data_IF_252886827721
#
_entry.id   IF_252886827721
#
_cell.length_a   1.000
_cell.length_b   1.000
_cell.length_c   1.000
_cell.angle_alpha   90.00
_cell.angle_beta   90.00
_cell.angle_gamma   90.00
#
_symmetry.space_group_name_H-M   'P 1'
#
loop_
_entity.id
_entity.type
_entity.pdbx_description
1 polymer ?
#
# COMPACT_ATOMS: atom_id res chain seq x y z
N UNK A 1 -15.29 17.19 -3.72
CA UNK A 1 -15.26 15.77 -3.91
C UNK A 1 -16.22 14.82 -4.51
N UNK A 2 -15.89 14.17 -5.43
CA UNK A 2 -17.02 13.62 -6.05
C UNK A 2 -16.40 11.95 -6.05
N UNK A 3 -16.29 11.47 -4.59
CA UNK A 3 -16.50 10.24 -4.61
C UNK A 3 -16.61 9.13 -5.57
N UNK A 4 -17.32 9.18 -6.92
CA UNK A 4 -18.58 8.65 -8.04
C UNK A 4 -17.78 8.52 -8.93
N UNK A 5 -16.39 9.04 -9.31
CA UNK A 5 -15.34 9.27 -10.31
C UNK A 5 -14.18 7.99 -9.82
N UNK A 6 -13.77 7.73 -8.49
CA UNK A 6 -13.03 6.66 -8.44
C UNK A 6 -13.47 5.29 -8.63
N UNK A 7 -12.19 4.91 -9.44
CA UNK A 7 -12.05 3.65 -10.18
C UNK A 7 -11.98 2.65 -8.79
N UNK A 8 -12.37 0.95 -9.07
CA UNK A 8 -11.98 0.02 -8.23
C UNK A 8 -10.70 0.17 -7.60
N UNK A 9 -9.65 0.18 -8.86
CA UNK A 9 -8.19 0.27 -8.42
C UNK A 9 -8.04 1.68 -8.10
N UNK A 10 -8.72 2.73 -7.98
CA UNK A 10 -8.33 4.12 -7.05
C UNK A 10 -8.20 3.70 -5.71
N UNK A 11 -9.58 3.00 -5.72
CA UNK A 11 -10.23 2.34 -4.43
C UNK A 11 -9.56 2.06 -3.57
N UNK A 12 -8.87 1.02 -4.00
CA UNK A 12 -7.87 -0.34 -3.28
C UNK A 12 -6.40 0.16 -3.29
N UNK A 13 -6.39 1.24 -4.01
CA UNK A 13 -4.99 2.08 -3.73
C UNK A 13 -4.89 3.21 -2.83
N UNK A 14 -6.16 4.11 -3.06
CA UNK A 14 -5.83 4.89 -1.98
C UNK A 14 -6.33 4.10 -0.40
N UNK A 15 -7.37 3.15 -0.05
CA UNK A 15 -7.55 2.80 1.21
C UNK A 15 -6.19 1.78 1.34
N UNK A 16 -5.46 0.83 0.38
CA UNK A 16 -4.32 0.33 1.11
C UNK A 16 -2.89 1.56 1.20
N UNK A 17 -2.97 2.62 0.74
CA UNK A 17 -2.24 3.54 0.69
C UNK A 17 -1.97 4.12 2.27
N UNK A 18 -3.52 4.59 2.82
CA UNK A 18 -4.07 4.90 4.16
C UNK A 18 -3.58 3.60 5.16
N UNK A 19 -3.96 2.58 4.61
CA UNK A 19 -3.64 1.19 5.57
C UNK A 19 -1.93 1.15 6.13
N UNK A 20 -1.62 1.05 4.67
CA UNK A 20 0.24 1.37 5.02
C UNK A 20 0.84 2.38 5.49
N UNK A 21 0.46 3.67 5.78
CA UNK A 21 0.84 4.71 6.26
C UNK A 21 0.43 4.65 7.86
N UNK A 22 -0.46 3.75 7.97
CA UNK A 22 -1.37 3.60 9.56
C UNK A 22 -0.28 2.61 10.22
N UNK A 23 0.30 0.93 9.09
CA UNK A 23 1.01 0.15 8.84
C UNK A 23 2.69 0.12 9.97
N UNK A 24 2.99 1.27 9.09
CA UNK A 24 4.70 1.44 9.61
C UNK A 24 4.69 1.98 10.99
N UNK A 25 3.95 2.49 11.74
CA UNK A 25 3.80 3.09 13.08
C UNK A 25 3.69 1.73 14.03
N UNK A 26 3.33 0.91 13.93
CA UNK A 26 2.61 -0.70 14.66
C UNK A 26 3.70 -1.47 14.76
N UNK A 27 3.65 -2.14 15.52
CA UNK A 27 4.94 -3.52 15.66
C UNK A 27 4.67 -3.82 14.72
N UNK A 28 6.07 -3.96 13.88
CA UNK A 28 6.38 -5.35 13.14
C UNK A 28 6.96 -6.33 13.66
N UNK A 29 7.67 -6.31 14.76
CA UNK A 29 8.46 -7.48 15.06
C UNK A 29 8.95 -7.17 16.42
N UNK A 30 8.52 -8.67 17.38
CA UNK A 30 8.47 -8.80 18.93
C UNK A 30 9.34 -9.75 19.09
N UNK A 31 11.15 -9.47 20.05
CA UNK A 31 11.30 -10.54 20.68
C UNK A 31 10.63 -11.28 21.68
N UNK A 32 10.44 -12.32 21.36
CA UNK A 32 9.08 -13.48 22.71
C UNK A 32 10.07 -14.41 22.89
N UNK A 33 10.38 -13.30 24.85
CA UNK A 33 11.21 -14.21 25.67
C UNK A 33 10.64 -15.59 26.26
N UNK A 34 11.00 -16.72 25.88
CA UNK A 34 10.68 -17.82 27.18
C UNK A 34 11.89 -17.75 28.28
N UNK A 35 10.86 -16.80 29.05
CA UNK A 35 11.57 -17.01 30.41
C UNK A 35 12.94 -16.27 30.80
N UNK A 36 13.45 -15.36 30.32
CA UNK A 36 14.53 -14.91 31.13
C UNK A 36 14.85 -15.17 32.56
N UNK A 37 15.04 -16.06 33.50
CA UNK A 37 15.72 -15.99 34.43
C UNK A 37 16.62 -15.41 35.22
N UNK A 38 16.33 -14.26 35.22
CA UNK A 38 17.42 -13.26 35.27
C UNK A 38 17.87 -13.06 37.10
N UNK A 39 16.99 -14.16 37.78
CA UNK A 39 16.94 -14.17 39.20
C UNK A 39 16.65 -12.78 39.31
N UNK A 40 15.87 -12.30 39.45
CA UNK A 40 15.04 -10.77 40.14
C UNK A 40 14.00 -10.78 39.17
N UNK A 41 13.01 -11.63 40.24
CA UNK A 41 11.37 -12.04 39.80
C UNK A 41 11.23 -13.10 39.99
N UNK A 42 10.47 -13.95 40.77
CA UNK A 42 10.10 -15.16 40.79
C UNK A 42 8.89 -15.51 39.97
N UNK A 43 8.74 -17.20 39.08
CA UNK A 43 7.97 -17.49 38.76
C UNK A 43 6.41 -16.79 38.75
N UNK A 44 6.07 -16.10 37.47
CA UNK A 44 4.57 -15.75 37.28
C UNK A 44 3.86 -16.82 36.71
N UNK A 45 3.53 -18.10 37.53
CA UNK A 45 3.29 -19.23 36.81
C UNK A 45 1.45 -19.03 37.34
N UNK A 46 1.18 -17.96 36.39
CA UNK A 46 -0.15 -18.02 36.32
C UNK A 46 -1.24 -18.81 35.41
N UNK A 47 -2.09 -19.20 35.55
CA UNK A 47 -2.70 -19.95 35.29
C UNK A 47 -3.33 -19.50 33.33
N UNK A 48 -2.68 -19.19 32.61
CA UNK A 48 -2.59 -18.03 31.41
C UNK A 48 -1.95 -17.44 30.59
N UNK A 49 -0.28 -17.69 30.87
CA UNK A 49 0.90 -18.07 30.46
C UNK A 49 0.97 -18.26 28.80
N UNK A 50 0.24 -17.43 28.26
CA UNK A 50 1.22 -17.38 26.69
C UNK A 50 2.35 -16.27 26.80
N UNK A 51 3.61 -16.63 25.82
CA UNK A 51 4.18 -16.13 25.68
C UNK A 51 4.25 -14.58 25.35
N UNK A 52 4.59 -13.98 26.61
CA UNK A 52 4.32 -12.45 26.64
C UNK A 52 5.66 -12.08 25.84
N UNK A 53 5.41 -11.06 24.61
CA UNK A 53 6.10 -10.22 23.81
C UNK A 53 6.85 -9.21 24.70
N UNK A 54 8.13 -9.97 25.29
CA UNK A 54 8.49 -8.59 26.28
C UNK A 54 9.11 -7.40 25.09
N UNK A 55 9.52 -7.61 23.98
CA UNK A 55 9.96 -6.03 23.31
C UNK A 55 9.55 -6.06 21.84
N UNK A 56 8.97 -5.14 21.54
CA UNK A 56 8.25 -5.32 20.20
C UNK A 56 9.11 -3.90 19.65
N UNK A 57 9.18 -3.70 18.24
CA UNK A 57 9.75 -2.92 17.67
C UNK A 57 8.82 -2.44 15.86
N UNK A 58 8.56 -0.89 15.79
CA UNK A 58 7.75 -0.81 14.70
C UNK A 58 8.78 -1.14 13.76
N UNK A 59 8.32 -0.82 12.22
CA UNK A 59 8.62 -0.59 11.25
C UNK A 59 10.15 0.42 11.07
N UNK A 60 10.02 1.58 11.35
CA UNK A 60 10.88 2.94 11.09
C UNK A 60 12.14 2.34 11.99
N UNK A 61 11.84 1.62 13.34
CA UNK A 61 12.97 1.44 14.27
C UNK A 61 14.23 0.31 13.21
N UNK A 62 13.73 -0.69 12.55
CA UNK A 62 14.38 -1.70 11.47
C UNK A 62 14.48 -1.17 10.67
N UNK A 63 14.00 -0.75 9.37
CA UNK A 63 14.49 -0.76 8.59
C UNK A 63 14.28 1.02 7.69
N UNK A 64 14.63 2.01 8.64
CA UNK A 64 14.38 3.32 8.14
C UNK A 64 14.16 3.80 6.95
N UNK A 65 15.07 3.43 5.81
CA UNK A 65 15.32 3.87 4.41
C UNK A 65 13.88 3.13 3.78
N UNK A 66 13.63 1.72 4.08
CA UNK A 66 12.68 0.81 3.49
C UNK A 66 11.21 1.36 4.13
N UNK A 67 11.08 2.52 5.10
CA UNK A 67 9.88 2.78 5.62
C UNK A 67 9.48 3.97 5.04
N UNK A 68 10.76 4.73 4.64
CA UNK A 68 10.47 6.26 4.13
C UNK A 68 9.80 5.46 2.40
N UNK A 69 10.76 4.91 1.92
CA UNK A 69 9.80 4.53 0.54
C UNK A 69 8.56 4.28 0.77
N UNK A 70 8.02 3.31 1.38
CA UNK A 70 6.76 2.87 1.59
C UNK A 70 6.27 4.12 1.94
N UNK A 71 6.20 4.53 3.06
CA UNK A 71 5.32 5.81 3.42
C UNK A 71 4.96 7.02 1.94
N UNK A 72 6.57 7.08 1.20
CA UNK A 72 6.40 8.19 -0.10
C UNK A 72 5.14 6.86 -1.28
N UNK A 73 5.73 5.71 -1.36
CA UNK A 73 4.38 5.10 -1.73
C UNK A 73 2.90 5.47 -1.60
N UNK A 74 2.90 5.01 -0.38
CA UNK A 74 1.76 5.60 0.62
C UNK A 74 0.87 6.28 0.47
N UNK A 75 2.06 7.47 0.33
CA UNK A 75 1.17 9.18 -0.02
C UNK A 75 1.22 9.35 -1.18
N UNK A 76 2.03 8.49 -2.47
CA UNK A 76 2.15 8.90 -3.38
C UNK A 76 0.25 8.21 -4.12
N UNK A 77 -0.52 6.98 -3.81
CA UNK A 77 -1.47 6.37 -3.64
C UNK A 77 -2.47 6.91 -2.82
N UNK A 78 -2.37 7.67 -1.77
CA UNK A 78 -3.48 8.61 -1.56
C UNK A 78 -3.62 9.43 -2.22
N UNK A 79 -2.31 10.47 -2.72
CA UNK A 79 -2.40 11.60 -3.88
C UNK A 79 -3.16 11.55 -4.96
N UNK A 80 -2.79 10.36 -5.23
CA UNK A 80 -4.10 9.78 -6.48
C UNK A 80 -5.17 9.68 -6.47
N UNK A 81 -5.14 9.17 -5.39
CA UNK A 81 -7.14 9.14 -5.16
C UNK A 81 -7.47 9.98 -5.06
N UNK A 82 -7.08 11.31 -3.96
CA UNK A 82 -7.24 12.82 -3.75
C UNK A 82 -7.68 13.68 -4.88
N UNK A 83 -6.37 13.05 -6.07
CA UNK A 83 -5.82 14.11 -7.06
C UNK A 83 -7.53 13.87 -7.92
N UNK A 84 -7.60 12.34 -8.27
CA UNK A 84 -8.98 11.63 -8.88
C UNK A 84 -10.37 11.76 -8.45
N UNK A 85 -10.63 11.84 -7.50
CA UNK A 85 -11.41 12.45 -6.27
C UNK A 85 -12.19 14.26 -6.53
N UNK A 86 -10.88 14.60 -6.47
CA UNK A 86 -10.95 16.41 -6.63
C UNK A 86 -10.56 17.37 -8.44
N UNK A 87 -10.27 16.66 -9.18
CA UNK A 87 -10.02 17.42 -10.67
C UNK A 87 -10.33 16.68 -11.57
N UNK A 88 -11.33 17.65 -12.01
CA UNK A 88 -12.43 17.31 -13.36
C UNK A 88 -11.75 17.31 -14.56
N UNK A 89 -10.54 16.42 -14.84
CA UNK A 89 -9.55 16.16 -15.69
C UNK A 89 -9.41 14.87 -16.16
N UNK A 90 -9.54 14.53 -17.18
CA UNK A 90 -8.61 13.13 -17.62
C UNK A 90 -6.79 13.38 -17.35
N UNK A 91 -6.85 12.02 -17.22
CA UNK A 91 -4.98 11.79 -16.89
C UNK A 91 -4.00 11.99 -15.73
N UNK A 92 -4.44 12.63 -14.76
CA UNK A 92 -3.66 12.87 -13.94
C UNK A 92 -3.65 11.09 -13.14
N UNK A 93 -4.65 10.75 -12.85
CA UNK A 93 -4.97 9.18 -12.49
C UNK A 93 -4.08 8.33 -13.12
N UNK A 94 -4.42 7.77 -14.56
CA UNK A 94 -3.08 7.01 -15.54
C UNK A 94 -1.62 7.27 -15.37
N UNK A 95 -1.41 8.76 -15.38
CA UNK A 95 0.39 8.82 -15.61
C UNK A 95 1.11 8.73 -14.11
N UNK A 96 0.08 8.99 -12.94
CA UNK A 96 -0.11 8.49 -11.44
C UNK A 96 0.24 6.90 -11.35
N UNK A 97 -0.19 6.56 -11.60
CA UNK A 97 -0.39 4.81 -11.64
C UNK A 97 0.58 4.30 -12.83
N UNK A 98 0.92 4.73 -13.97
CA UNK A 98 2.02 4.21 -14.81
C UNK A 98 3.29 4.49 -13.98
N UNK A 99 3.23 5.75 -13.40
CA UNK A 99 4.91 5.75 -12.44
C UNK A 99 4.82 5.12 -11.17
N UNK A 100 3.36 4.99 -10.57
CA UNK A 100 3.58 3.99 -9.34
C UNK A 100 3.33 3.03 -9.24
N UNK A 101 3.20 2.50 -10.21
CA UNK A 101 2.88 0.62 -10.37
C UNK A 101 4.51 -0.08 -10.55
N UNK A 102 5.32 0.18 -11.01
CA UNK A 102 7.07 -0.22 -11.02
C UNK A 102 7.27 0.14 -9.42
N UNK A 103 6.98 1.05 -9.27
CA UNK A 103 7.42 1.38 -7.71
C UNK A 103 6.96 0.78 -6.85
N UNK A 104 5.56 0.07 -6.76
CA UNK A 104 4.69 -0.62 -5.69
C UNK A 104 5.07 -2.09 -5.42
N UNK A 105 5.34 -2.72 -7.17
CA UNK A 105 6.06 -3.52 -7.55
C UNK A 105 7.77 -4.09 -6.59
N UNK A 106 8.56 -2.87 -6.85
CA UNK A 106 9.62 -2.99 -6.05
C UNK A 106 9.39 -3.12 -4.47
N UNK A 107 8.85 -2.18 -4.11
CA UNK A 107 8.13 -1.97 -2.84
C UNK A 107 7.53 -3.34 -2.10
N UNK A 108 6.73 -4.14 -2.94
CA UNK A 108 6.09 -5.21 -2.58
C UNK A 108 6.93 -6.47 -2.39
N UNK A 109 8.05 -6.62 -3.61
CA UNK A 109 9.23 -7.23 -3.71
C UNK A 109 10.22 -7.24 -1.89
N UNK A 110 10.04 -5.79 -1.68
CA UNK A 110 11.09 -5.38 -0.41
C UNK A 110 10.24 -5.70 1.00
N UNK A 111 8.82 -5.49 1.20
CA UNK A 111 8.34 -5.97 1.93
C UNK A 111 7.72 -7.86 2.17
N UNK A 112 7.90 -8.38 1.01
CA UNK A 112 7.90 -9.76 1.32
C UNK A 112 9.52 -10.18 1.54
N UNK A 113 10.85 -9.95 1.01
CA UNK A 113 11.91 -10.11 1.18
C UNK A 113 12.04 -9.64 2.97
N UNK A 114 11.26 -8.53 3.44
CA UNK A 114 11.70 -8.46 4.93
C UNK A 114 10.77 -9.37 5.85
N UNK A 115 9.47 -9.27 5.43
CA UNK A 115 8.75 -10.68 5.80
C UNK A 115 9.26 -12.00 5.97
N UNK A 116 9.64 -12.06 4.94
CA UNK A 116 10.40 -13.85 5.05
C UNK A 116 11.73 -13.64 5.42
N UNK A 117 12.41 -12.76 5.35
CA UNK A 117 14.08 -12.57 6.50
C UNK A 117 13.71 -12.02 7.58
N UNK A 118 13.37 -12.52 8.47
CA UNK A 118 13.12 -12.79 10.06
C UNK A 118 14.84 -12.14 10.49
N UNK A 119 14.61 -11.10 11.25
CA UNK A 119 15.45 -10.65 11.88
C UNK A 119 16.06 -11.68 13.02
N UNK A 120 16.62 -12.69 12.26
CA UNK A 120 16.80 -14.10 12.97
C UNK A 120 17.66 -15.33 12.51
N UNK A 121 17.56 -15.47 10.96
CA UNK A 121 18.25 -16.23 9.82
C UNK A 121 20.03 -15.67 10.50
N UNK A 122 20.25 -15.12 11.64
CA UNK A 122 22.17 -15.64 12.14
C UNK A 122 21.39 -15.83 13.62
N UNK A 123 21.92 -17.37 13.55
CA UNK A 123 21.50 -18.29 14.67
C UNK A 123 21.88 -17.37 16.09
N UNK A 124 21.19 -16.91 16.50
CA UNK A 124 21.67 -16.54 17.65
C UNK A 124 22.40 -17.30 18.87
N UNK A 125 22.99 -17.33 19.00
CA UNK A 125 23.34 -18.46 20.10
C UNK A 125 22.50 -18.36 21.57
N UNK A 126 22.09 -19.21 21.80
CA UNK A 126 20.85 -19.30 22.93
C UNK A 126 21.41 -18.67 24.11
N UNK A 127 21.24 -17.84 24.89
CA UNK A 127 19.43 -17.46 24.82
C UNK A 127 18.94 -16.50 24.27
N UNK A 128 19.06 -15.93 23.54
CA UNK A 128 18.42 -14.69 22.97
C UNK A 128 17.10 -15.43 22.01
N UNK A 129 16.46 -14.33 22.76
CA UNK A 129 14.85 -15.03 21.86
C UNK A 129 14.75 -14.89 20.88
N UNK A 130 13.03 -15.81 20.39
CA UNK A 130 12.81 -16.48 19.02
C UNK A 130 11.94 -14.86 18.81
N UNK A 131 13.24 -14.08 17.08
CA UNK A 131 11.73 -13.20 16.84
C UNK A 131 10.78 -13.76 16.42
N UNK A 132 9.26 -12.47 16.38
CA UNK A 132 8.41 -12.69 16.39
C UNK A 132 7.83 -11.72 15.16
N UNK A 133 6.96 -12.49 14.21
CA UNK A 133 6.13 -11.64 13.26
C UNK A 133 5.04 -10.76 14.13
N UNK A 134 4.87 -9.81 13.97
CA UNK A 134 3.57 -8.93 14.20
C UNK A 134 2.53 -8.64 13.77
N UNK A 135 1.65 -8.19 13.93
CA UNK A 135 0.01 -7.88 13.03
C UNK A 135 0.88 -6.57 11.97
N UNK A 136 1.65 -5.51 12.09
CA UNK A 136 2.01 -4.62 11.71
C UNK A 136 2.45 -4.65 10.42
N UNK A 137 3.36 -6.05 10.15
CA UNK A 137 3.89 -6.84 8.87
C UNK A 137 2.83 -7.42 8.33
N UNK A 138 1.85 -7.40 8.50
CA UNK A 138 0.96 -8.99 7.83
C UNK A 138 0.08 -7.31 7.76
N UNK A 139 -0.03 -6.58 8.31
CA UNK A 139 -0.80 -5.26 7.38
C UNK A 139 0.15 -4.86 6.56
N UNK A 140 1.28 -4.12 6.71
CA UNK A 140 1.79 -3.76 5.47
C UNK A 140 1.82 -4.62 4.45
N UNK A 141 2.35 -5.49 4.18
CA UNK A 141 2.17 -6.95 3.04
C UNK A 141 0.60 -6.22 2.52
N UNK A 142 -0.39 -6.59 2.99
CA UNK A 142 -1.21 -6.88 2.95
C UNK A 142 -2.13 -5.61 2.21
N UNK A 143 -1.34 -4.64 2.78
CA UNK A 143 -1.49 -2.96 2.32
C UNK A 143 -0.73 -2.70 0.86
N UNK A 144 0.35 -3.20 0.81
CA UNK A 144 1.46 -3.04 -0.32
C UNK A 144 0.64 -4.02 -1.67
N UNK A 145 -0.38 -5.19 -1.23
CA UNK A 145 -0.82 -5.83 -2.03
C UNK A 145 -1.90 -5.25 -2.90
N UNK A 146 -2.14 -4.34 -2.11
CA UNK A 146 -3.39 -3.41 -1.93
C UNK A 146 -3.33 -2.84 -2.99
N UNK A 147 -2.36 -1.67 -2.84
CA UNK A 147 -1.45 -0.93 -3.54
C UNK A 147 -1.09 -1.17 -4.92
N UNK A 148 -0.15 -2.27 -5.37
CA UNK A 148 0.12 -2.97 -6.24
C UNK A 148 -0.87 -3.26 -7.45
N UNK A 149 -2.06 -4.07 -6.89
CA UNK A 149 -2.88 -4.67 -7.33
C UNK A 149 -4.18 -3.52 -7.59
N UNK A 150 -4.51 -2.24 -7.11
CA UNK A 150 -5.11 -1.08 -7.46
C UNK A 150 -4.81 -0.54 -8.54
N UNK A 151 -3.42 0.05 -8.79
CA UNK A 151 -2.72 0.52 -9.43
C UNK A 151 -3.13 -0.51 -11.05
N UNK A 152 -2.11 -1.54 -10.56
CA UNK A 152 -1.84 -2.34 -11.83
C UNK A 152 -3.56 -2.67 -12.60
N UNK A 153 -4.48 -2.57 -12.23
CA UNK A 153 -5.97 -3.05 -12.25
C UNK A 153 -6.85 -1.37 -12.76
N UNK A 154 -6.37 -0.55 -11.92
CA UNK A 154 -6.37 0.92 -12.70
C UNK A 154 -5.67 1.51 -13.98
N UNK A 155 -4.40 0.84 -14.35
CA UNK A 155 -3.66 0.85 -15.51
C UNK A 155 -4.73 0.25 -16.85
N UNK A 156 -5.54 -1.03 -16.65
CA UNK A 156 -6.36 -1.85 -17.41
C UNK A 156 -7.52 -1.17 -17.61
N UNK A 157 -8.08 0.05 -16.69
CA UNK A 157 -9.42 0.23 -16.52
C UNK A 157 -9.48 1.62 -17.95
N UNK A 158 -9.37 1.38 -19.33
CA UNK A 158 -9.80 2.59 -19.91
C UNK A 158 -11.15 2.92 -20.15
N UNK A 159 -12.12 2.56 -19.39
CA UNK A 159 -13.70 3.03 -19.85
C UNK A 159 -13.88 3.21 -21.54
N UNK A 160 -13.53 2.37 -21.57
CA UNK A 160 -13.73 3.28 -23.35
C UNK A 160 -15.78 2.98 -23.54
N UNK A 161 -16.12 3.80 -23.98
CA UNK A 161 -16.98 3.62 -24.65
C UNK A 161 -17.50 2.87 -25.84
N UNK A 162 -18.69 2.06 -25.26
CA UNK A 162 -18.90 0.93 -26.31
C UNK A 162 -18.98 1.69 -27.34
N UNK A 163 -18.97 0.88 -29.03
CA UNK A 163 -19.63 1.49 -30.25
C UNK A 163 -20.88 1.80 -30.11
N UNK A 164 -20.98 3.73 -30.63
CA UNK A 164 -22.44 4.14 -30.56
C UNK A 164 -23.18 4.26 -29.17
N UNK A 165 -22.52 4.34 -28.11
CA UNK A 165 -22.78 4.53 -27.11
C UNK A 165 -21.83 5.23 -26.11
N UNK A 166 -21.94 6.96 -26.27
CA UNK A 166 -20.93 7.79 -26.05
C UNK A 166 -21.34 7.53 -24.25
N UNK A 167 -19.89 7.33 -23.92
CA UNK A 167 -19.95 7.52 -22.33
C UNK A 167 -19.49 9.06 -21.78
N UNK A 168 -19.26 9.32 -20.67
CA UNK A 168 -18.37 10.39 -20.14
C UNK A 168 -17.36 9.75 -19.25
N UNK A 169 -16.49 10.41 -18.44
CA UNK A 169 -15.03 10.46 -18.27
C UNK A 169 -15.39 8.78 -17.08
N UNK A 170 -16.94 8.92 -16.44
CA UNK A 170 -17.48 8.13 -15.50
C UNK A 170 -17.48 6.82 -16.08
N UNK A 171 -17.86 6.70 -17.46
CA UNK A 171 -18.87 5.35 -17.77
C UNK A 171 -20.21 5.99 -17.85
N UNK A 172 -20.70 6.99 -17.36
CA UNK A 172 -22.06 7.31 -17.70
C UNK A 172 -22.37 7.36 -19.33
N UNK A 173 -23.60 6.60 -19.40
CA UNK A 173 -24.27 7.20 -21.13
C UNK A 173 -24.68 8.20 -21.22
N UNK A 174 -24.16 9.09 -22.26
CA UNK A 174 -24.41 10.70 -22.50
C UNK A 174 -25.23 10.95 -23.58
N UNK A 175 -26.23 11.34 -24.04
CA UNK A 175 -26.93 11.34 -24.98
C UNK A 175 -26.49 11.84 -26.40
N UNK A 176 -25.53 12.75 -25.99
CA UNK A 176 -24.58 13.41 -27.40
C UNK A 176 -23.03 13.33 -26.92
N UNK A 177 -22.40 12.94 -27.82
CA UNK A 177 -21.04 13.17 -27.91
C UNK A 177 -20.27 14.53 -27.31
N UNK A 178 -19.30 14.90 -27.08
CA UNK A 178 -19.21 15.90 -26.59
C UNK A 178 -18.71 16.79 -28.10
N UNK A 179 -19.02 17.87 -28.67
CA UNK A 179 -18.48 18.63 -29.89
C UNK A 179 -17.08 18.62 -29.81
N UNK A 180 -16.76 17.72 -30.78
CA UNK A 180 -14.98 17.86 -30.83
C UNK A 180 -14.69 19.26 -31.98
N UNK A 181 -13.83 19.95 -31.05
CA UNK A 181 -13.42 21.35 -31.34
C UNK A 181 -12.46 20.94 -33.11
N UNK A 182 -12.97 21.17 -34.49
CA UNK A 182 -12.71 21.19 -35.20
C UNK A 182 -11.38 22.31 -35.93
N UNK A 183 -10.02 21.70 -35.39
CA UNK A 183 -9.07 22.69 -35.35
C UNK A 183 -9.02 22.63 -37.42
N UNK A 184 -9.06 23.91 -37.82
CA UNK A 184 -9.07 24.51 -39.03
C UNK A 184 -7.99 23.69 -39.76
N UNK A 185 -7.94 23.33 -40.94
CA UNK A 185 -7.22 22.26 -41.72
C UNK A 185 -6.05 22.89 -42.24
N UNK A 186 -5.05 22.80 -42.24
CA UNK A 186 -3.52 22.88 -42.72
C UNK A 186 -3.74 23.71 -44.14
N UNK A 187 -3.62 24.95 -43.92
CA UNK A 187 -3.21 25.59 -45.46
C UNK A 187 -2.97 25.17 -46.70
N UNK A 188 -3.47 24.75 -47.89
CA UNK A 188 -3.30 24.63 -48.70
C UNK A 188 -1.80 25.12 -49.24
N UNK A 189 -0.99 24.08 -49.97
CA UNK A 189 0.23 24.57 -50.42
C UNK A 189 0.15 24.99 -51.55
#
# INVERSE_FOLDING_TARGET
MDLRRLRAGEWMAGVGGAVLALALFLPWWGLRGAWIDLGVGGPVDGPGGGPDVVTTWSAWQVFSVADVLLLLLALGAMATWWIVATRPVPGPGLIAEGLLTPYAFVMLVVVVVQVLGTPGDLEAPPPIPDPSLEIGAWLGLAATVAIFAGLAVGMRDERLSRPGQPTDQTGVPVAEPRPVETLPGPPAA
#
